data_IF_303386649380
#
_entry.id   IF_303386649380
#
_cell.length_a   1.000
_cell.length_b   1.000
_cell.length_c   1.000
_cell.angle_alpha   90.00
_cell.angle_beta   90.00
_cell.angle_gamma   90.00
#
_symmetry.space_group_name_H-M   'P 1'
#
loop_
_entity.id
_entity.type
_entity.pdbx_description
1 polymer ?
#
# COMPACT_ATOMS: atom_id res chain seq x y z
N UNK A 1 -46.03 -2.08 22.38
CA UNK A 1 -44.80 -2.69 23.44
C UNK A 1 -44.55 -3.75 21.82
N UNK A 2 -44.04 -4.38 21.17
CA UNK A 2 -42.39 -3.75 21.23
C UNK A 2 -41.91 -4.35 19.54
N UNK A 3 -41.12 -2.71 19.37
CA UNK A 3 -40.39 -3.22 17.79
C UNK A 3 -39.45 -2.19 17.97
N UNK A 4 -38.57 -2.53 19.11
CA UNK A 4 -36.90 -1.80 19.39
C UNK A 4 -35.73 -2.89 19.87
N UNK A 5 -36.54 -3.55 19.54
CA UNK A 5 -34.95 -4.95 19.68
C UNK A 5 -34.65 -5.53 18.65
N UNK A 6 -34.14 -5.19 18.03
CA UNK A 6 -33.13 -6.40 17.16
C UNK A 6 -31.84 -5.87 16.48
N UNK A 7 -31.75 -4.14 16.87
CA UNK A 7 -30.20 -3.27 17.04
C UNK A 7 -29.44 -4.13 17.90
N UNK A 8 -29.08 -5.55 17.63
CA UNK A 8 -28.29 -6.73 18.22
C UNK A 8 -27.13 -5.75 17.92
N UNK A 9 -26.14 -4.80 18.62
CA UNK A 9 -24.88 -4.65 18.32
C UNK A 9 -24.28 -6.41 17.67
N UNK A 10 -23.77 -5.93 16.10
CA UNK A 10 -23.11 -6.87 15.48
C UNK A 10 -21.91 -6.53 15.40
N UNK A 11 -20.89 -6.91 16.11
CA UNK A 11 -19.57 -6.57 16.22
C UNK A 11 -19.03 -7.07 15.02
N UNK A 12 -18.83 -6.02 13.88
CA UNK A 12 -18.50 -6.83 12.68
C UNK A 12 -17.13 -7.65 12.98
N UNK A 13 -17.18 -8.65 12.10
CA UNK A 13 -15.79 -9.99 12.57
C UNK A 13 -15.08 -9.05 12.11
N UNK A 14 -13.75 -9.92 12.55
CA UNK A 14 -11.92 -9.24 12.12
C UNK A 14 -11.83 -8.64 10.61
N UNK A 15 -12.43 -9.79 9.62
CA UNK A 15 -12.38 -9.10 8.32
C UNK A 15 -13.26 -7.94 7.79
N UNK A 16 -14.34 -8.10 8.54
CA UNK A 16 -15.34 -7.13 8.01
C UNK A 16 -14.81 -5.59 8.33
N UNK A 17 -14.42 -5.56 9.96
CA UNK A 17 -13.86 -4.71 10.31
C UNK A 17 -12.43 -4.13 9.22
N UNK A 18 -11.83 -5.19 9.02
CA UNK A 18 -10.51 -4.61 7.96
C UNK A 18 -11.25 -3.98 6.50
N UNK A 19 -12.46 -4.78 6.13
CA UNK A 19 -13.02 -4.52 5.19
C UNK A 19 -13.58 -2.70 5.36
N UNK A 20 -13.76 -2.74 5.96
CA UNK A 20 -14.71 -1.17 6.40
C UNK A 20 -13.76 -0.45 6.52
N UNK A 21 -12.43 -0.16 7.25
CA UNK A 21 -10.91 0.07 7.48
C UNK A 21 -10.85 0.61 5.70
N UNK A 22 -10.38 -0.88 5.10
CA UNK A 22 -9.78 -0.32 3.91
C UNK A 22 -11.09 0.40 2.76
N UNK A 23 -12.12 0.41 3.14
CA UNK A 23 -12.97 1.18 2.69
C UNK A 23 -13.40 2.97 2.66
N UNK A 24 -13.19 3.15 4.39
CA UNK A 24 -12.83 4.48 4.46
C UNK A 24 -11.81 5.59 4.14
N UNK A 25 -10.42 4.41 3.68
CA UNK A 25 -9.57 5.00 2.97
C UNK A 25 -8.89 4.83 1.75
N UNK A 26 -10.32 3.96 0.94
CA UNK A 26 -10.47 3.61 -0.29
C UNK A 26 -9.40 3.41 -0.95
N UNK A 27 -8.94 2.07 -0.37
CA UNK A 27 -8.31 0.80 -0.76
C UNK A 27 -8.88 -0.28 -0.12
N UNK A 28 -8.81 -1.33 -1.15
CA UNK A 28 -9.09 -2.80 -1.19
C UNK A 28 -8.22 -3.70 -0.23
N UNK A 29 -6.87 -2.97 -0.17
CA UNK A 29 -5.78 -3.88 0.24
C UNK A 29 -4.93 -2.95 1.25
N UNK A 30 -4.35 -3.83 2.66
CA UNK A 30 -3.50 -3.03 3.13
C UNK A 30 -2.33 -2.80 2.66
N UNK A 31 -1.77 -3.42 1.22
CA UNK A 31 -0.54 -2.96 0.67
C UNK A 31 -0.74 -1.34 0.01
N UNK A 32 -2.09 -1.48 -0.45
CA UNK A 32 -2.60 -0.66 -1.42
C UNK A 32 -2.57 0.59 -0.63
N UNK A 33 -2.83 0.49 0.85
CA UNK A 33 -2.75 1.94 1.59
C UNK A 33 -1.90 2.53 1.92
N UNK A 34 -0.37 1.39 2.27
CA UNK A 34 0.75 1.92 3.06
C UNK A 34 1.04 1.80 1.45
N UNK A 35 0.75 1.76 0.27
CA UNK A 35 1.71 2.42 -1.03
C UNK A 35 1.16 3.67 -1.37
N UNK A 36 -0.38 3.78 -1.57
CA UNK A 36 -1.07 5.41 -1.52
C UNK A 36 -0.34 6.46 -0.32
N UNK A 37 -0.02 5.61 0.77
CA UNK A 37 0.79 7.16 1.78
C UNK A 37 1.99 7.16 2.04
N UNK A 38 2.53 6.44 0.95
CA UNK A 38 4.25 6.95 0.79
C UNK A 38 4.37 8.37 0.52
N UNK A 39 4.96 8.86 0.89
CA UNK A 39 5.57 10.05 0.24
C UNK A 39 6.09 9.96 -1.25
N UNK A 40 5.59 10.98 -1.76
CA UNK A 40 5.24 10.91 -3.13
C UNK A 40 7.19 10.49 -3.88
N UNK A 41 8.27 11.39 -3.59
CA UNK A 41 9.92 11.19 -4.01
C UNK A 41 9.46 9.27 -3.61
N UNK A 42 9.04 8.53 -2.69
CA UNK A 42 9.43 7.65 -2.26
C UNK A 42 8.64 6.63 -3.44
N UNK A 43 7.12 7.12 -3.95
CA UNK A 43 6.35 6.59 -4.79
C UNK A 43 6.98 6.81 -6.51
N UNK A 44 7.89 8.03 -6.50
CA UNK A 44 8.60 8.09 -7.66
C UNK A 44 9.45 7.37 -7.87
N UNK A 45 10.18 6.96 -6.84
CA UNK A 45 11.64 6.15 -6.80
C UNK A 45 11.09 4.83 -7.34
N UNK A 46 10.19 4.13 -6.76
CA UNK A 46 9.31 2.92 -6.79
C UNK A 46 8.76 2.36 -8.31
N UNK A 47 7.62 3.81 -9.01
CA UNK A 47 7.61 3.90 -10.36
C UNK A 47 8.65 3.46 -11.12
N UNK A 48 9.77 4.61 -10.58
CA UNK A 48 10.92 4.89 -11.67
C UNK A 48 11.77 3.17 -11.70
N UNK A 49 11.82 2.64 -10.56
CA UNK A 49 12.47 0.98 -10.87
C UNK A 49 11.29 0.31 -11.16
N UNK A 50 9.96 0.28 -11.12
CA UNK A 50 9.25 -0.60 -12.46
C UNK A 50 8.88 -0.14 -13.22
N UNK A 51 9.38 0.91 -13.81
CA UNK A 51 9.67 1.27 -15.27
C UNK A 51 8.00 1.77 -16.11
N UNK A 52 7.60 2.53 -15.08
CA UNK A 52 5.95 3.04 -14.84
C UNK A 52 6.09 4.94 -15.44
N UNK A 53 5.19 5.39 -15.79
CA UNK A 53 5.49 6.57 -17.02
C UNK A 53 4.87 7.22 -15.25
N UNK A 54 5.26 8.76 -15.58
CA UNK A 54 5.30 9.79 -14.29
C UNK A 54 3.28 10.06 -13.88
N UNK A 55 2.77 9.54 -14.86
CA UNK A 55 1.23 9.23 -14.86
C UNK A 55 0.69 8.34 -13.78
N UNK A 56 1.91 7.20 -13.17
CA UNK A 56 1.34 6.56 -12.36
C UNK A 56 1.87 6.80 -10.99
N UNK A 57 2.64 7.83 -10.54
CA UNK A 57 3.08 8.17 -9.24
C UNK A 57 2.12 8.71 -8.93
N UNK A 58 1.00 9.89 -9.15
CA UNK A 58 -0.19 10.39 -8.51
C UNK A 58 -1.02 9.36 -8.56
N UNK A 59 -0.80 7.95 -9.38
CA UNK A 59 -2.40 7.03 -8.86
C UNK A 59 -2.34 6.12 -7.61
N UNK A 60 -3.48 6.20 -7.53
CA UNK A 60 -3.69 5.17 -6.32
C UNK A 60 -3.46 3.53 -6.91
N UNK A 61 -2.71 3.03 -6.17
CA UNK A 61 -1.99 0.88 -6.56
C UNK A 61 -3.43 0.50 -7.42
N UNK A 62 -4.64 0.85 -6.38
CA UNK A 62 -5.73 -0.13 -6.59
C UNK A 62 -6.12 0.67 -8.04
N UNK A 63 -5.90 1.45 -8.90
CA UNK A 63 -6.43 2.19 -9.91
C UNK A 63 -5.57 1.57 -11.08
N UNK A 64 -4.17 1.15 -10.71
CA UNK A 64 -3.28 0.78 -11.66
C UNK A 64 -3.59 -0.69 -12.20
N UNK A 65 -3.37 -0.83 -13.36
CA UNK A 65 -3.87 -2.39 -14.50
C UNK A 65 -3.15 -3.55 -13.55
N UNK A 66 -3.39 -4.42 -13.83
CA UNK A 66 -2.24 -5.79 -13.69
C UNK A 66 -1.31 -5.75 -13.28
N UNK A 67 -0.77 -5.26 -14.97
CA UNK A 67 0.09 -5.44 -15.23
C UNK A 67 1.83 -4.22 -14.31
N UNK A 68 0.91 -3.23 -13.88
CA UNK A 68 1.67 -1.99 -13.40
C UNK A 68 1.47 -2.49 -11.97
N UNK A 69 0.49 -3.14 -11.59
CA UNK A 69 0.74 -3.26 -10.10
C UNK A 69 1.43 -4.68 -10.01
N UNK A 70 1.77 -5.65 -10.85
CA UNK A 70 2.48 -6.89 -10.79
C UNK A 70 4.19 -6.03 -10.85
N UNK A 71 4.36 -4.92 -12.14
CA UNK A 71 5.73 -4.52 -12.42
C UNK A 71 6.27 -3.59 -10.20
N UNK A 72 5.47 -2.90 -9.84
CA UNK A 72 5.17 -2.40 -8.86
C UNK A 72 5.86 -3.03 -7.52
N UNK A 73 4.96 -4.50 -7.63
CA UNK A 73 5.14 -5.52 -6.40
C UNK A 73 6.83 -6.35 -6.76
N UNK A 74 6.84 -6.06 -7.83
CA UNK A 74 8.84 -7.07 -8.46
C UNK A 74 9.60 -5.61 -7.92
N UNK A 75 9.36 -4.05 -8.44
CA UNK A 75 10.27 -3.40 -8.05
C UNK A 75 10.72 -3.27 -6.59
N UNK A 76 9.36 -3.32 -6.26
CA UNK A 76 9.69 -3.42 -4.23
C UNK A 76 10.12 -4.28 -3.70
N UNK A 77 10.19 -5.47 -4.29
CA UNK A 77 10.95 -6.80 -3.55
C UNK A 77 12.45 -6.81 -3.75
N UNK A 78 12.75 -6.45 -5.30
CA UNK A 78 13.78 -6.17 -5.49
C UNK A 78 15.17 -5.01 -5.21
N UNK A 79 14.03 -3.93 -4.92
CA UNK A 79 14.91 -2.74 -4.02
C UNK A 79 14.93 -3.22 -2.57
N UNK A 80 14.18 -3.84 -2.14
CA UNK A 80 14.38 -4.19 -0.51
C UNK A 80 15.62 -5.07 -0.61
N UNK A 81 15.48 -6.39 -1.30
CA UNK A 81 16.86 -7.43 -1.21
C UNK A 81 18.22 -6.35 -1.67
N UNK A 82 18.04 -5.37 -2.30
CA UNK A 82 19.43 -5.06 -2.60
C UNK A 82 19.61 -3.66 -1.51
N UNK A 83 18.52 -3.16 -1.00
CA UNK A 83 18.94 -2.16 0.12
C UNK A 83 19.28 -2.98 2.09
N UNK A 84 18.78 -4.27 1.64
CA UNK A 84 19.18 -4.53 3.16
C UNK A 84 20.47 -4.92 3.38
N UNK A 85 21.57 -5.27 2.74
CA UNK A 85 22.91 -5.27 3.01
C UNK A 85 23.78 -3.26 3.28
N UNK A 86 22.96 -2.54 2.61
CA UNK A 86 22.95 -1.02 2.97
C UNK A 86 22.59 -0.58 4.12
N UNK A 87 21.18 -1.40 4.48
CA UNK A 87 20.39 -0.55 6.03
C UNK A 87 21.19 -0.66 6.98
N UNK A 88 21.10 0.59 8.02
CA UNK A 88 21.39 0.46 9.16
C UNK A 88 23.00 0.27 9.23
N UNK A 89 24.26 0.41 8.17
CA UNK A 89 25.76 0.59 8.23
C UNK A 89 25.73 1.90 8.59
N UNK A 90 26.86 2.31 9.56
CA UNK A 90 27.78 3.41 9.66
C UNK A 90 27.66 4.50 8.77
N UNK A 91 27.76 5.76 8.74
CA UNK A 91 27.72 6.44 7.79
C UNK A 91 29.09 6.61 7.17
N UNK A 92 29.99 6.39 8.39
CA UNK A 92 31.94 5.99 7.55
C UNK A 92 32.37 5.21 6.78
N UNK A 93 30.77 4.05 6.58
CA UNK A 93 31.07 2.97 5.27
C UNK A 93 30.88 3.77 3.90
N UNK A 94 30.15 4.61 4.28
CA UNK A 94 29.65 5.42 2.86
C UNK A 94 31.04 6.30 2.06
N UNK A 95 31.90 5.88 2.32
CA UNK A 95 32.89 6.82 2.00
C UNK A 95 33.29 7.36 0.69
#
# INVERSE_FOLDING_TARGET
>A
MMQAQQLQNRIPSATESLANIHALFGSESTVGLIYDHLPEDLRRAICSAARLTKAHISMPLAEMDEVSRAKVHRAVNALFEALKPLANRPLKDFR
#
